data_IF_147776042284
#
_entry.id   IF_147776042284
#
_cell.length_a   1.000
_cell.length_b   1.000
_cell.length_c   1.000
_cell.angle_alpha   90.00
_cell.angle_beta   90.00
_cell.angle_gamma   90.00
#
_symmetry.space_group_name_H-M   'P 1'
#
loop_
_entity.id
_entity.type
_entity.pdbx_description
1 polymer ?
#
# COMPACT_ATOMS: atom_id res chain seq x y z
N UNK A 1 15.29 0.21 -13.21
CA UNK A 1 14.27 0.77 -12.56
C UNK A 1 14.50 1.22 -11.08
N UNK A 2 15.20 2.84 -10.64
CA UNK A 2 15.48 3.33 -9.67
C UNK A 2 14.22 3.04 -8.47
N UNK A 3 14.40 2.81 -7.28
CA UNK A 3 14.36 2.31 -6.23
C UNK A 3 13.60 3.96 -5.86
N UNK A 4 12.57 4.30 -5.75
CA UNK A 4 11.74 5.72 -5.47
C UNK A 4 10.88 5.31 -4.05
N UNK A 5 11.23 5.94 -2.92
CA UNK A 5 10.77 5.99 -1.75
C UNK A 5 10.80 7.09 -0.94
N UNK A 6 9.73 8.05 -0.40
CA UNK A 6 9.01 8.62 -0.27
C UNK A 6 9.80 9.23 0.90
N UNK A 7 10.09 10.08 1.81
CA UNK A 7 10.72 10.57 2.87
C UNK A 7 9.56 11.24 3.49
N UNK A 8 8.83 10.78 5.01
CA UNK A 8 7.80 10.56 5.34
C UNK A 8 7.94 11.50 6.76
N UNK A 9 9.45 11.65 7.11
CA UNK A 9 9.76 13.03 8.28
C UNK A 9 9.17 13.63 8.57
N UNK A 10 8.62 14.53 7.48
CA UNK A 10 7.63 15.97 7.92
C UNK A 10 6.16 15.74 8.27
N UNK A 11 5.85 14.34 7.15
CA UNK A 11 4.16 13.88 7.77
C UNK A 11 4.16 13.43 9.30
N UNK A 12 5.24 12.82 9.89
CA UNK A 12 5.35 12.25 11.40
C UNK A 12 6.12 13.47 12.23
N UNK A 13 6.60 14.41 11.96
CA UNK A 13 6.66 16.01 12.69
C UNK A 13 5.86 16.56 12.99
N UNK A 14 4.99 17.19 12.01
CA UNK A 14 3.51 17.75 11.82
C UNK A 14 2.52 17.18 12.39
N UNK A 15 2.41 16.07 11.82
CA UNK A 15 1.05 15.37 12.01
C UNK A 15 0.87 14.18 13.10
N UNK A 16 2.19 13.89 13.42
CA UNK A 16 2.08 12.57 14.35
C UNK A 16 2.02 11.18 13.57
N UNK A 17 1.76 11.59 11.90
CA UNK A 17 1.38 10.11 10.88
C UNK A 17 2.80 9.65 10.68
N UNK A 18 2.13 8.27 11.05
CA UNK A 18 3.04 7.09 10.65
C UNK A 18 2.43 6.08 9.79
N UNK A 19 2.72 5.26 8.79
CA UNK A 19 1.97 4.07 7.99
C UNK A 19 1.95 2.63 9.03
N UNK A 20 0.50 2.36 9.13
CA UNK A 20 0.30 1.27 10.27
C UNK A 20 0.52 -0.27 9.27
N UNK A 21 0.73 -0.41 8.75
CA UNK A 21 1.20 -1.68 7.86
C UNK A 21 1.90 -1.62 7.33
N UNK A 22 3.20 -2.99 7.42
CA UNK A 22 4.42 -3.00 6.48
C UNK A 22 4.09 -3.31 5.30
N UNK A 23 5.26 -3.34 4.09
CA UNK A 23 5.60 -3.33 3.40
C UNK A 23 4.94 -4.61 3.07
N UNK A 24 5.44 -6.07 3.31
CA UNK A 24 4.97 -7.50 3.32
C UNK A 24 3.76 -7.43 3.71
N UNK A 25 3.37 -6.95 4.48
CA UNK A 25 1.94 -7.30 4.85
C UNK A 25 0.68 -7.10 4.16
N UNK A 26 0.93 -5.54 3.71
CA UNK A 26 0.03 -4.60 2.47
C UNK A 26 0.16 -5.08 1.24
N UNK A 27 1.59 -5.67 0.77
CA UNK A 27 1.72 -6.14 -0.74
C UNK A 27 1.19 -7.70 -0.18
N UNK A 28 0.71 -8.56 0.72
CA UNK A 28 0.09 -9.87 0.91
C UNK A 28 -1.63 -9.88 0.99
N UNK A 29 -2.14 -8.49 1.68
CA UNK A 29 -3.36 -8.24 1.38
C UNK A 29 -3.14 -7.71 0.17
N UNK A 30 -2.97 -7.31 -0.58
CA UNK A 30 -3.04 -6.45 -1.86
C UNK A 30 -3.24 -7.52 -2.54
N UNK A 31 -2.18 -8.53 -2.70
CA UNK A 31 -2.73 -9.82 -3.54
C UNK A 31 -3.61 -11.07 -2.99
N UNK A 32 -4.07 -11.07 -2.14
CA UNK A 32 -5.48 -11.69 -1.40
C UNK A 32 -6.61 -10.76 -2.27
N UNK A 33 -6.66 -9.80 -2.07
CA UNK A 33 -7.71 -9.23 -2.15
C UNK A 33 -7.80 -9.41 -3.95
N UNK A 34 -6.75 -9.01 -4.58
CA UNK A 34 -6.54 -9.17 -6.51
C UNK A 34 -7.22 -10.69 -6.65
N UNK A 35 -6.78 -11.93 -6.03
CA UNK A 35 -6.83 -12.89 -6.30
C UNK A 35 -8.40 -13.29 -5.82
N UNK A 36 -9.25 -13.20 -5.01
CA UNK A 36 -10.78 -12.87 -4.52
C UNK A 36 -11.38 -11.90 -5.87
N UNK A 37 -11.09 -11.04 -6.56
CA UNK A 37 -11.66 -9.84 -6.94
C UNK A 37 -11.65 -9.90 -8.64
N UNK A 38 -10.56 -10.61 -9.15
CA UNK A 38 -9.63 -11.42 -10.36
C UNK A 38 -10.98 -11.43 -11.41
N UNK A 39 -12.09 -11.73 -11.41
CA UNK A 39 -13.05 -12.11 -11.75
C UNK A 39 -14.52 -10.82 -11.54
N UNK A 40 -14.03 -10.14 -10.97
CA UNK A 40 -15.60 -8.58 -10.62
C UNK A 40 -15.02 -7.49 -11.88
N UNK A 41 -15.65 -7.51 -12.71
CA UNK A 41 -15.85 -6.34 -13.79
C UNK A 41 -14.78 -5.29 -13.34
N UNK A 42 -15.48 -4.62 -12.41
CA UNK A 42 -15.43 -3.24 -11.33
C UNK A 42 -13.90 -3.26 -11.16
N UNK A 43 -13.73 -4.41 -10.48
CA UNK A 43 -12.34 -4.48 -10.00
C UNK A 43 -10.99 -5.02 -10.95
N UNK A 44 -11.16 -4.97 -12.15
CA UNK A 44 -10.44 -4.61 -13.00
C UNK A 44 -10.35 -2.94 -14.01
N UNK A 45 -11.40 -2.27 -13.62
CA UNK A 45 -11.19 -0.82 -14.21
C UNK A 45 -10.41 -0.28 -12.89
#
# INVERSE_FOLDING_TARGET
QPRRCLDVSRAKELMNWEAKVGFEEGLKRTIEWFKANRNNPEARM
#
